data_IF_003654052242
#
_entry.id   IF_003654052242
#
_cell.length_a   1.000
_cell.length_b   1.000
_cell.length_c   1.000
_cell.angle_alpha   90.00
_cell.angle_beta   90.00
_cell.angle_gamma   90.00
#
_symmetry.space_group_name_H-M   'P 1'
#
loop_
_entity.id
_entity.type
_entity.pdbx_description
1 polymer ?
#
# COMPACT_ATOMS: atom_id res chain seq x y z
N UNK A 1 -14.04 25.22 7.90
CA UNK A 1 -14.00 24.39 6.94
C UNK A 1 -15.04 23.31 6.88
N UNK A 2 -15.34 23.11 5.56
CA UNK A 2 -16.76 22.28 5.91
C UNK A 2 -16.52 20.97 5.42
N UNK A 3 -15.77 20.89 4.85
CA UNK A 3 -15.46 19.16 5.14
C UNK A 3 -14.89 18.19 5.97
N UNK A 4 -14.33 18.80 6.97
CA UNK A 4 -13.32 18.33 8.01
C UNK A 4 -14.06 17.25 8.75
N UNK A 5 -15.27 17.29 8.90
CA UNK A 5 -16.88 16.07 9.42
C UNK A 5 -16.26 15.27 8.61
N UNK A 6 -17.24 15.44 7.79
CA UNK A 6 -17.60 14.59 6.57
C UNK A 6 -15.80 13.56 5.95
N UNK A 7 -14.93 14.46 5.82
CA UNK A 7 -13.52 13.46 5.94
C UNK A 7 -13.13 12.33 6.94
N UNK A 8 -13.59 12.81 8.39
CA UNK A 8 -13.23 12.03 9.51
C UNK A 8 -14.42 10.98 9.59
N UNK A 9 -16.03 11.18 9.25
CA UNK A 9 -17.02 10.38 9.09
C UNK A 9 -16.39 9.42 7.69
N UNK A 10 -15.97 9.77 6.99
CA UNK A 10 -15.47 8.53 5.80
C UNK A 10 -14.07 7.49 6.10
N UNK A 11 -13.27 8.21 6.51
CA UNK A 11 -11.90 7.95 7.24
C UNK A 11 -12.53 6.62 8.61
N UNK A 12 -13.43 7.04 9.45
CA UNK A 12 -13.84 6.25 10.49
C UNK A 12 -14.55 4.81 9.41
N UNK A 13 -15.72 5.15 8.89
CA UNK A 13 -16.04 4.29 7.71
C UNK A 13 -15.24 3.19 7.25
N UNK A 14 -14.35 3.79 6.23
CA UNK A 14 -12.89 3.12 5.73
C UNK A 14 -12.05 2.37 6.85
N UNK A 15 -11.97 2.74 7.87
CA UNK A 15 -10.95 2.41 9.17
C UNK A 15 -11.79 0.98 9.38
N UNK A 16 -13.53 0.74 9.46
CA UNK A 16 -13.94 -0.32 9.79
C UNK A 16 -14.15 -1.05 8.54
N UNK A 17 -14.08 -0.83 7.52
CA UNK A 17 -14.21 -1.60 6.37
C UNK A 17 -12.84 -2.16 6.05
N UNK A 18 -11.92 -1.77 6.60
CA UNK A 18 -10.67 -2.26 6.26
C UNK A 18 -10.15 -3.15 7.23
N UNK A 19 -10.49 -3.17 8.42
CA UNK A 19 -10.77 -4.48 9.58
C UNK A 19 -11.49 -5.43 9.19
N UNK A 20 -12.64 -5.35 8.26
CA UNK A 20 -13.42 -6.39 7.87
C UNK A 20 -12.83 -6.87 6.84
N UNK A 21 -12.71 -6.49 5.87
CA UNK A 21 -11.57 -6.43 4.53
C UNK A 21 -9.93 -7.66 4.83
N UNK A 22 -9.17 -7.02 5.98
CA UNK A 22 -8.38 -7.82 6.65
C UNK A 22 -8.68 -9.06 7.29
N UNK A 23 -9.41 -9.36 8.46
CA UNK A 23 -10.12 -10.35 8.35
C UNK A 23 -10.20 -11.45 7.36
N UNK A 24 -11.02 -11.02 6.68
CA UNK A 24 -10.99 -11.94 5.29
C UNK A 24 -10.38 -11.97 4.52
N UNK A 25 -9.43 -11.25 4.15
CA UNK A 25 -8.16 -11.96 3.85
C UNK A 25 -7.24 -13.01 4.59
N UNK A 26 -7.22 -12.61 5.81
CA UNK A 26 -6.65 -13.21 7.02
C UNK A 26 -7.36 -14.90 7.00
N UNK A 27 -8.82 -15.11 6.96
CA UNK A 27 -9.54 -15.99 6.72
C UNK A 27 -9.18 -16.93 5.24
N UNK A 28 -8.87 -16.09 4.36
CA UNK A 28 -8.71 -16.12 2.67
C UNK A 28 -7.30 -17.12 3.01
N UNK A 29 -6.67 -17.05 3.67
CA UNK A 29 -5.51 -17.92 3.66
C UNK A 29 -5.59 -19.03 3.89
N UNK A 30 -6.47 -19.21 4.55
CA UNK A 30 -6.55 -20.98 5.31
C UNK A 30 -7.64 -21.32 3.89
N UNK A 31 -8.58 -20.75 3.44
CA UNK A 31 -9.98 -21.11 2.78
C UNK A 31 -9.68 -20.67 1.22
N UNK A 32 -9.77 -21.57 -0.09
CA UNK A 32 -9.68 -21.45 -1.37
C UNK A 32 -10.20 -20.43 -1.65
N UNK A 33 -11.31 -19.86 -1.50
CA UNK A 33 -11.92 -18.75 -2.07
C UNK A 33 -12.91 -17.57 -1.62
N UNK A 34 -12.71 -16.34 -1.90
CA UNK A 34 -12.88 -15.28 -1.23
C UNK A 34 -13.49 -14.40 -2.35
N UNK A 35 -14.65 -13.14 -2.69
CA UNK A 35 -14.52 -12.19 -3.86
C UNK A 35 -14.74 -10.95 -2.61
N UNK A 36 -13.71 -10.42 -3.10
CA UNK A 36 -13.53 -9.20 -2.11
C UNK A 36 -13.05 -7.30 -2.61
N UNK A 37 -13.26 -8.05 -4.61
CA UNK A 37 -13.74 -6.93 -5.56
C UNK A 37 -14.10 -5.96 -5.07
N UNK A 38 -15.76 -5.90 -4.60
CA UNK A 38 -16.79 -4.74 -4.62
C UNK A 38 -15.91 -4.01 -3.09
N UNK A 39 -15.65 -4.71 -1.96
CA UNK A 39 -15.27 -4.25 -0.69
C UNK A 39 -13.89 -3.62 -0.80
N UNK A 40 -13.06 -3.86 -1.78
CA UNK A 40 -11.63 -3.64 -1.80
C UNK A 40 -11.80 -2.01 -2.80
N UNK A 41 -12.29 -2.58 -3.46
CA UNK A 41 -12.89 -1.15 -4.56
C UNK A 41 -14.02 0.31 -3.83
N UNK A 42 -15.13 -0.11 -2.87
CA UNK A 42 -15.36 0.37 -1.86
C UNK A 42 -14.60 1.41 -1.12
N UNK A 43 -13.49 0.69 -0.41
CA UNK A 43 -12.84 1.33 0.39
C UNK A 43 -11.92 1.94 -0.56
N UNK A 44 -11.03 1.80 -1.25
CA UNK A 44 -10.53 2.68 -2.32
C UNK A 44 -11.13 4.16 -2.40
N UNK A 45 -12.34 4.22 -3.19
CA UNK A 45 -12.76 5.37 -3.54
C UNK A 45 -13.61 5.99 -2.13
N UNK A 46 -13.86 5.57 -1.33
CA UNK A 46 -13.97 6.15 0.37
C UNK A 46 -12.81 6.92 0.22
N UNK A 47 -11.64 6.44 0.34
CA UNK A 47 -10.03 7.26 0.57
C UNK A 47 -9.74 8.02 -0.05
N UNK A 48 -10.14 7.26 -1.71
CA UNK A 48 -10.01 8.16 -2.92
C UNK A 48 -10.66 9.92 -2.81
N UNK A 49 -11.70 9.94 -2.53
CA UNK A 49 -12.80 11.00 -1.82
C UNK A 49 -12.36 11.98 -0.50
N UNK A 50 -11.99 11.24 0.39
CA UNK A 50 -11.64 11.63 1.38
C UNK A 50 -10.36 12.86 1.24
N UNK A 51 -9.35 12.03 0.06
CA UNK A 51 -8.55 12.91 -0.43
C UNK A 51 -8.86 14.00 -1.05
N UNK A 52 -9.85 13.99 -1.90
CA UNK A 52 -10.34 14.99 -2.63
C UNK A 52 -11.05 16.28 -2.12
N UNK A 53 -11.81 15.40 -1.14
CA UNK A 53 -12.42 16.63 0.21
C UNK A 53 -11.24 17.32 0.73
N UNK A 54 -10.08 16.91 1.23
CA UNK A 54 -9.15 17.67 1.53
C UNK A 54 -8.13 18.53 0.81
N UNK A 55 -8.35 18.22 -0.74
CA UNK A 55 -8.40 19.65 -1.79
C UNK A 55 -9.14 20.65 -1.79
N UNK A 56 -10.26 20.28 -1.14
CA UNK A 56 -11.01 21.14 -1.86
C UNK A 56 -10.93 22.59 -0.44
N UNK A 57 -10.46 21.90 0.93
CA UNK A 57 -10.48 22.57 2.29
C UNK A 57 -9.30 23.31 1.87
N UNK A 58 -8.05 22.69 1.07
CA UNK A 58 -7.14 23.36 1.32
C UNK A 58 -6.95 24.47 0.34
N UNK A 59 -7.58 24.03 -0.73
CA UNK A 59 -7.80 25.25 -1.68
C UNK A 59 -8.55 26.83 -0.96
N UNK A 60 -9.99 26.09 -0.32
CA UNK A 60 -10.67 27.05 0.32
C UNK A 60 -9.63 28.14 1.51
N UNK A 61 -9.11 27.41 1.99
CA UNK A 61 -8.07 27.59 3.12
C UNK A 61 -6.98 28.61 3.01
N UNK A 62 -5.58 28.09 1.52
CA UNK A 62 -4.87 28.75 1.57
C UNK A 62 -4.74 29.14 -0.07
N UNK A 63 -5.70 28.87 -0.90
CA UNK A 63 -5.72 29.33 -2.10
C UNK A 63 -6.46 30.36 -2.66
N UNK A 64 -8.14 30.36 -2.24
CA UNK A 64 -8.99 30.80 -2.31
C UNK A 64 -8.68 32.37 -1.89
N UNK A 65 -8.16 33.16 -0.39
CA UNK A 65 -8.46 34.11 -0.43
C UNK A 65 -7.46 35.11 -1.02
N UNK A 66 -5.85 34.82 -1.88
CA UNK A 66 -4.91 35.33 -2.44
C UNK A 66 -5.77 35.63 -3.81
N UNK A 67 -6.68 34.69 -4.30
CA UNK A 67 -6.52 34.77 -6.13
C UNK A 67 -8.70 35.68 -5.66
N UNK A 68 -9.09 35.80 -4.88
CA UNK A 68 -10.16 36.46 -4.81
C UNK A 68 -10.04 37.77 -4.70
N UNK A 69 -8.63 38.37 -3.76
CA UNK A 69 -8.33 39.48 -3.71
C UNK A 69 -7.66 40.05 -5.18
N UNK A 70 -7.22 38.89 -5.95
CA UNK A 70 -6.44 39.55 -7.33
C UNK A 70 -6.86 39.36 -8.19
N UNK A 71 -8.48 39.05 -7.89
CA UNK A 71 -9.91 39.09 -9.23
C UNK A 71 -9.23 37.83 -10.38
N UNK A 72 -8.69 37.03 -9.55
CA UNK A 72 -8.40 35.54 -10.58
C UNK A 72 -9.41 34.70 -10.36
N UNK A 73 -9.69 34.20 -11.71
CA UNK A 73 -10.78 32.82 -11.52
C UNK A 73 -10.34 31.70 -10.60
N UNK A 74 -11.62 30.87 -10.40
CA UNK A 74 -11.55 29.64 -9.16
C UNK A 74 -10.80 28.65 -10.44
N UNK A 75 -9.79 27.63 -10.16
CA UNK A 75 -9.67 26.44 -11.02
C UNK A 75 -10.93 25.86 -11.30
N UNK A 76 -10.76 25.29 -12.67
CA UNK A 76 -11.91 24.52 -13.19
C UNK A 76 -12.30 23.12 -12.36
N UNK A 77 -11.41 22.81 -12.33
CA UNK A 77 -10.87 21.23 -11.47
C UNK A 77 -10.14 21.67 -9.88
N UNK A 78 -10.81 20.63 -9.07
CA UNK A 78 -9.84 20.99 -7.66
C UNK A 78 -10.10 19.36 -7.45
N UNK A 79 -8.92 18.74 -7.12
CA UNK A 79 -8.42 17.19 -7.24
C UNK A 79 -7.28 17.36 -6.44
N UNK A 80 -7.29 16.19 -5.34
CA UNK A 80 -5.94 15.74 -4.49
C UNK A 80 -5.01 15.80 -5.57
N UNK A 81 -3.58 16.85 -5.00
CA UNK A 81 -2.26 16.34 -6.26
C UNK A 81 -1.30 15.14 -6.36
N UNK A 82 -1.05 13.59 -6.66
CA UNK A 82 -0.58 13.18 -6.64
C UNK A 82 0.17 12.73 -7.85
N UNK A 83 1.96 12.44 -8.25
CA UNK A 83 2.70 12.32 -9.14
C UNK A 83 3.60 11.31 -8.90
N UNK A 84 3.94 10.73 -9.75
CA UNK A 84 5.20 10.15 -10.17
C UNK A 84 6.64 10.65 -10.26
N UNK A 85 6.37 11.77 -10.13
CA UNK A 85 7.84 12.65 -10.33
C UNK A 85 8.04 13.83 -9.62
N UNK A 86 9.03 14.95 -9.26
CA UNK A 86 8.50 16.07 -8.87
C UNK A 86 8.08 17.04 -9.75
N UNK A 87 9.10 16.80 -10.80
CA UNK A 87 8.39 17.92 -12.15
C UNK A 87 6.94 17.83 -12.32
N UNK A 88 5.86 16.64 -12.07
CA UNK A 88 4.68 16.67 -12.54
C UNK A 88 4.05 16.92 -11.48
N UNK A 89 4.77 16.52 -10.23
CA UNK A 89 3.99 16.91 -9.00
C UNK A 89 3.87 18.54 -8.73
N UNK A 90 5.06 19.16 -9.16
CA UNK A 90 4.52 20.95 -9.07
C UNK A 90 3.88 21.23 -10.32
N UNK A 91 3.70 21.02 -11.51
CA UNK A 91 3.57 21.31 -12.70
C UNK A 91 1.36 21.07 -11.99
N UNK A 92 1.10 19.78 -11.49
CA UNK A 92 -0.49 18.93 -10.85
C UNK A 92 -0.64 20.40 -9.80
N UNK A 93 0.14 20.22 -8.69
CA UNK A 93 -0.33 21.41 -7.75
C UNK A 93 -0.73 22.60 -8.15
N UNK A 94 0.25 23.36 -9.38
CA UNK A 94 0.42 24.69 -9.75
C UNK A 94 -1.20 24.71 -10.54
N UNK A 95 -1.72 23.69 -11.30
CA UNK A 95 -2.65 23.72 -12.16
C UNK A 95 -4.34 23.44 -10.52
N UNK A 96 -4.17 22.65 -9.81
CA UNK A 96 -5.55 21.99 -9.20
C UNK A 96 -5.26 23.13 -7.85
N UNK A 97 -4.11 23.59 -7.15
CA UNK A 97 -3.71 24.36 -6.03
C UNK A 97 -2.95 25.35 -6.34
N UNK A 98 -3.63 26.35 -7.32
CA UNK A 98 -2.71 27.44 -7.95
C UNK A 98 -1.88 28.48 -6.44
N UNK A 99 -0.62 28.99 -6.28
CA UNK A 99 -0.25 29.53 -5.95
C UNK A 99 0.11 29.19 -4.36
N UNK A 100 -0.16 27.59 -4.39
CA UNK A 100 -0.49 27.18 -2.84
C UNK A 100 1.13 27.07 -2.51
N UNK A 101 1.80 26.84 -2.46
CA UNK A 101 3.23 26.99 -2.35
C UNK A 101 3.96 28.44 -1.47
N UNK A 102 3.36 29.47 -1.94
CA UNK A 102 3.41 31.16 -1.90
C UNK A 102 2.25 31.26 -0.60
N UNK A 103 1.54 30.56 -0.33
CA UNK A 103 0.40 31.08 0.72
C UNK A 103 0.40 29.96 1.91
N UNK A 104 0.89 28.66 2.12
CA UNK A 104 1.24 28.07 3.18
C UNK A 104 2.51 26.85 2.34
N UNK A 105 3.88 27.19 2.58
CA UNK A 105 4.70 26.38 2.71
C UNK A 105 4.54 25.11 3.58
N UNK A 106 4.24 24.79 4.64
CA UNK A 106 3.86 23.82 5.19
C UNK A 106 2.83 23.20 4.92
N UNK A 107 1.44 23.13 4.08
CA UNK A 107 0.75 22.56 3.30
C UNK A 107 1.14 21.80 2.04
N UNK A 108 1.89 22.59 1.58
CA UNK A 108 2.67 22.61 0.29
C UNK A 108 3.88 21.28 0.61
N UNK A 109 4.82 21.13 1.71
CA UNK A 109 5.52 20.39 2.13
C UNK A 109 5.04 18.93 2.91
N UNK A 110 3.71 19.27 3.03
CA UNK A 110 2.99 18.17 3.58
C UNK A 110 2.16 17.21 2.73
N UNK A 111 2.04 18.08 1.34
CA UNK A 111 1.78 16.98 -0.08
C UNK A 111 2.33 16.11 -0.28
N UNK A 112 3.83 17.07 -0.58
CA UNK A 112 5.00 16.74 -1.16
C UNK A 112 5.60 16.08 -0.28
N UNK A 113 5.74 15.74 0.82
CA UNK A 113 6.27 14.58 1.68
C UNK A 113 5.38 13.02 1.57
N UNK A 114 4.21 12.94 1.07
CA UNK A 114 3.81 11.94 0.62
C UNK A 114 3.85 11.38 -0.49
N UNK A 115 4.76 11.91 -1.57
CA UNK A 115 4.64 11.58 -2.54
C UNK A 115 5.51 11.09 -2.96
N UNK A 116 5.50 9.60 -4.25
CA UNK A 116 6.61 8.08 -4.21
C UNK A 116 7.67 9.14 -4.03
N UNK A 117 8.56 9.94 -4.42
CA UNK A 117 9.96 10.51 -4.98
C UNK A 117 9.77 11.39 -4.01
N UNK A 118 9.60 11.28 -2.72
CA UNK A 118 9.95 11.85 -1.47
C UNK A 118 10.01 10.89 -0.17
N UNK A 119 8.89 9.80 -0.35
CA UNK A 119 8.78 8.86 0.50
C UNK A 119 9.19 7.64 0.29
N UNK A 120 9.69 7.35 -1.09
CA UNK A 120 10.33 6.43 -1.18
C UNK A 120 9.03 5.21 -1.22
N UNK A 121 8.06 5.45 -1.93
CA UNK A 121 6.81 4.62 -1.60
C UNK A 121 5.97 5.23 -2.47
N UNK A 122 4.82 4.16 -3.41
CA UNK A 122 4.05 4.62 -4.22
C UNK A 122 3.11 4.33 -4.31
N UNK A 123 2.68 4.08 -2.80
CA UNK A 123 1.41 3.49 -2.78
C UNK A 123 -0.23 5.02 -2.60
N UNK A 124 0.22 6.33 -2.60
CA UNK A 124 -0.46 7.36 -3.47
C UNK A 124 -0.70 7.20 -4.84
N UNK A 125 0.55 6.83 -5.82
CA UNK A 125 -0.07 6.74 -6.86
C UNK A 125 -0.43 5.33 -7.44
N UNK A 126 -0.46 4.52 -6.69
CA UNK A 126 -1.27 3.18 -6.83
C UNK A 126 -2.01 3.47 -6.48
N UNK A 127 -3.01 3.61 -5.43
CA UNK A 127 -4.34 3.77 -5.04
C UNK A 127 -5.01 4.66 -5.93
N UNK A 128 -4.62 5.91 -6.14
CA UNK A 128 -4.85 6.77 -7.71
C UNK A 128 -5.34 6.10 -9.08
N UNK A 129 -3.84 4.99 -8.78
CA UNK A 129 -4.33 4.61 -10.83
C UNK A 129 -4.81 3.52 -10.75
N UNK A 130 -5.03 2.88 -9.65
CA UNK A 130 -5.41 1.27 -9.74
C UNK A 130 -7.30 1.92 -9.79
N UNK A 131 -8.14 2.85 -9.24
CA UNK A 131 -9.01 3.41 -9.18
C UNK A 131 -9.24 3.95 -10.69
N UNK A 132 -8.07 4.83 -11.28
CA UNK A 132 -8.66 5.15 -12.37
C UNK A 132 -8.90 4.41 -13.81
N UNK A 133 -7.74 3.61 -13.28
CA UNK A 133 -7.80 2.77 -14.94
C UNK A 133 -8.86 1.83 -14.86
N UNK A 134 -9.67 1.75 -13.53
CA UNK A 134 -10.38 0.23 -13.39
C UNK A 134 -12.10 1.55 -13.15
N UNK A 135 -12.52 2.62 -13.25
CA UNK A 135 -13.11 3.36 -13.03
C UNK A 135 -14.43 3.31 -14.82
N UNK A 136 -13.95 2.54 -15.58
CA UNK A 136 -14.49 2.46 -16.58
C UNK A 136 -14.63 1.02 -17.75
N UNK A 137 -13.56 0.32 -17.13
CA UNK A 137 -13.41 -0.67 -17.98
C UNK A 137 -14.28 -2.78 -17.10
N UNK A 138 -13.74 -2.11 -15.32
CA UNK A 138 -14.12 -3.51 -14.64
C UNK A 138 -13.37 -3.77 -13.47
N UNK A 139 -14.04 -4.71 -12.31
CA UNK A 139 -13.41 -4.63 -11.09
C UNK A 139 -12.26 -5.43 -11.72
N UNK A 140 -11.17 -4.88 -10.68
CA UNK A 140 -9.82 -5.84 -10.93
C UNK A 140 -9.70 -6.83 -9.83
N UNK A 141 -9.47 -7.97 -10.63
CA UNK A 141 -9.79 -8.74 -10.03
C UNK A 141 -8.17 -9.02 -9.20
N UNK A 142 -8.07 -10.02 -8.15
CA UNK A 142 -7.17 -10.06 -7.00
C UNK A 142 -7.09 -11.65 -7.46
N UNK A 143 -5.39 -11.69 -7.68
CA UNK A 143 -4.15 -12.78 -8.08
C UNK A 143 -3.95 -13.08 -6.68
N UNK A 144 -4.28 -14.42 -6.64
CA UNK A 144 -3.65 -14.95 -5.08
C UNK A 144 -2.19 -16.33 -5.56
N UNK A 145 -1.48 -15.19 -4.97
CA UNK A 145 0.66 -15.99 -4.87
C UNK A 145 0.61 -16.34 -3.76
N UNK A 146 1.00 -17.53 -3.79
CA UNK A 146 1.32 -18.48 -2.91
C UNK A 146 2.96 -18.89 -3.36
N UNK A 147 3.96 -18.94 -2.49
CA UNK A 147 5.39 -19.37 -2.51
C UNK A 147 5.30 -19.59 -1.28
N UNK A 148 5.83 -20.64 -1.21
CA UNK A 148 6.92 -22.67 -0.02
C UNK A 148 8.29 -21.58 0.42
N UNK A 149 8.21 -22.10 2.13
CA UNK A 149 9.69 -22.18 1.93
C UNK A 149 9.47 -22.94 2.71
N UNK A 150 11.27 -23.89 2.83
CA UNK A 150 11.32 -24.95 3.35
C UNK A 150 12.47 -24.61 4.40
N UNK A 151 12.52 -24.68 5.28
CA UNK A 151 12.97 -24.40 6.55
C UNK A 151 13.79 -25.83 7.61
N UNK A 152 15.00 -25.69 7.78
CA UNK A 152 15.31 -26.59 8.32
C UNK A 152 16.19 -25.48 9.98
N UNK A 153 15.46 -25.70 11.29
CA UNK A 153 15.64 -24.85 12.45
C UNK A 153 16.34 -26.00 13.41
N UNK A 154 17.42 -25.01 14.25
CA UNK A 154 18.06 -25.87 15.00
C UNK A 154 17.82 -24.70 16.47
N UNK A 155 18.29 -24.72 17.61
CA UNK A 155 18.77 -23.90 18.67
C UNK A 155 19.43 -22.57 18.45
N UNK A 156 19.92 -22.52 17.07
CA UNK A 156 21.40 -21.60 17.04
C UNK A 156 20.69 -20.79 15.64
N UNK A 157 19.79 -21.51 14.95
CA UNK A 157 19.01 -20.75 13.92
C UNK A 157 18.00 -21.47 13.31
N UNK A 158 18.61 -20.86 11.48
CA UNK A 158 17.51 -21.60 10.79
C UNK A 158 18.15 -21.51 9.22
N UNK A 159 18.57 -22.47 8.59
CA UNK A 159 18.31 -22.44 7.39
C UNK A 159 17.25 -22.43 6.60
N UNK A 160 16.59 -21.55 5.50
CA UNK A 160 15.83 -21.46 4.73
C UNK A 160 15.50 -21.38 3.35
N UNK A 161 15.38 -22.15 2.30
CA UNK A 161 15.56 -22.41 1.38
C UNK A 161 13.99 -22.15 -0.06
N UNK A 162 14.12 -21.27 -0.83
CA UNK A 162 12.61 -21.41 -1.80
C UNK A 162 12.51 -22.56 -2.23
N UNK A 163 10.79 -23.05 -2.11
CA UNK A 163 10.27 -23.63 -2.66
C UNK A 163 10.12 -23.61 -4.04
N UNK A 164 9.87 -24.26 -5.33
CA UNK A 164 9.32 -24.26 -6.87
C UNK A 164 10.18 -23.81 -7.50
N UNK A 165 9.47 -23.88 -8.51
CA UNK A 165 10.59 -23.67 -10.01
C UNK A 165 11.66 -22.35 -9.52
N UNK A 166 12.19 -22.26 -10.53
CA UNK A 166 13.68 -21.25 -10.85
C UNK A 166 14.41 -21.07 -8.95
N UNK A 167 14.31 -21.86 -8.18
CA UNK A 167 14.94 -22.29 -6.91
C UNK A 167 15.66 -23.47 -6.72
N UNK A 168 16.67 -23.68 -6.72
CA UNK A 168 17.41 -25.23 -6.68
C UNK A 168 18.61 -24.81 -6.14
N UNK A 169 18.84 -25.70 -5.10
CA UNK A 169 20.06 -25.87 -4.25
C UNK A 169 20.55 -27.50 -3.88
N UNK A 170 21.38 -28.18 -4.72
CA UNK A 170 21.80 -29.69 -4.75
C UNK A 170 23.34 -29.66 -3.82
N UNK A 171 23.12 -30.80 -2.90
CA UNK A 171 24.20 -31.73 -2.68
C UNK A 171 24.45 -32.58 -2.74
N UNK A 172 25.69 -33.53 -2.49
CA UNK A 172 25.67 -34.89 -1.90
C UNK A 172 25.31 -34.82 -0.44
N UNK A 173 24.78 -36.15 -0.43
CA UNK A 173 24.31 -36.47 1.20
C UNK A 173 25.78 -36.33 2.02
N UNK A 174 25.35 -35.77 2.99
CA UNK A 174 26.44 -35.30 4.29
C UNK A 174 27.49 -34.61 3.86
N UNK A 175 27.93 -33.90 2.39
CA UNK A 175 29.03 -32.84 2.43
C UNK A 175 27.93 -31.89 2.76
N UNK A 176 27.37 -31.43 3.36
CA UNK A 176 26.93 -30.28 4.04
C UNK A 176 26.21 -30.60 5.30
N UNK A 177 27.08 -29.58 6.21
CA UNK A 177 25.93 -29.56 7.48
C UNK A 177 25.28 -28.21 7.96
N UNK A 178 24.14 -28.45 8.87
CA UNK A 178 23.34 -27.46 9.33
C UNK A 178 23.38 -27.85 10.65
N UNK A 179 23.62 -26.98 11.11
CA UNK A 179 23.98 -26.56 12.79
C UNK A 179 24.89 -27.68 13.08
N UNK A 180 25.74 -28.35 12.56
CA UNK A 180 26.44 -29.40 12.83
C UNK A 180 26.43 -30.75 12.66
N UNK A 181 24.71 -30.90 12.34
CA UNK A 181 24.26 -32.42 11.94
C UNK A 181 24.35 -32.21 10.10
N UNK A 182 24.41 -33.56 9.77
CA UNK A 182 24.87 -33.97 8.49
C UNK A 182 23.65 -33.42 7.69
N UNK A 183 23.41 -32.82 6.21
CA UNK A 183 22.57 -32.46 5.88
C UNK A 183 22.59 -32.73 4.12
N UNK A 184 21.57 -32.72 3.00
CA UNK A 184 21.35 -32.38 1.80
C UNK A 184 20.63 -32.09 1.67
N UNK A 185 20.98 -30.80 -0.05
CA UNK A 185 20.14 -29.85 -0.55
C UNK A 185 20.14 -30.78 -1.47
N UNK A 186 18.37 -30.81 -1.73
CA UNK A 186 17.84 -31.82 -2.65
C UNK A 186 16.86 -30.85 -3.99
N UNK A 187 17.05 -29.64 -4.23
CA UNK A 187 16.44 -28.73 -5.06
C UNK A 187 15.80 -28.03 -4.08
N UNK A 188 14.67 -28.39 -3.53
CA UNK A 188 13.56 -27.30 -2.80
C UNK A 188 13.65 -27.69 -1.60
N UNK A 189 14.25 -28.95 -1.21
CA UNK A 189 13.96 -29.53 0.33
C UNK A 189 15.55 -29.87 0.81
N UNK A 190 15.28 -29.97 2.00
CA UNK A 190 16.60 -29.82 2.56
C UNK A 190 16.45 -31.24 3.88
N UNK A 191 17.11 -32.60 3.37
CA UNK A 191 17.36 -33.45 4.45
C UNK A 191 18.57 -33.49 5.46
N UNK A 192 18.37 -33.77 6.64
CA UNK A 192 19.00 -34.02 7.64
C UNK A 192 19.07 -35.37 8.67
N UNK A 193 20.16 -35.40 9.54
CA UNK A 193 19.81 -36.80 10.16
C UNK A 193 18.72 -37.09 10.95
N UNK A 194 17.86 -37.88 11.20
CA UNK A 194 16.89 -37.15 11.91
C UNK A 194 16.98 -37.38 13.67
N UNK A 195 18.46 -38.00 14.04
CA UNK A 195 19.38 -38.05 15.19
C UNK A 195 19.27 -36.54 15.90
N UNK A 196 19.57 -35.51 14.93
CA UNK A 196 20.55 -34.71 14.92
C UNK A 196 19.42 -33.06 15.72
N UNK A 197 17.73 -33.76 15.81
CA UNK A 197 17.22 -33.10 16.81
C UNK A 197 16.86 -31.53 15.81
N UNK A 198 16.74 -32.03 14.50
CA UNK A 198 16.60 -30.04 13.42
C UNK A 198 14.80 -30.43 13.65
N UNK A 199 14.21 -29.24 13.71
CA UNK A 199 12.91 -29.17 13.05
C UNK A 199 12.53 -28.90 11.58
N UNK A 200 12.07 -29.51 10.76
CA UNK A 200 11.59 -29.22 9.46
C UNK A 200 10.37 -28.68 9.08
N UNK A 201 10.45 -27.73 9.05
CA UNK A 201 9.00 -26.43 8.59
C UNK A 201 8.69 -26.38 6.94
N UNK A 202 7.87 -26.07 7.04
CA UNK A 202 7.44 -26.11 5.24
C UNK A 202 5.99 -24.57 6.14
N UNK A 203 6.94 -23.13 5.44
CA UNK A 203 6.31 -22.30 5.34
C UNK A 203 5.32 -21.74 4.37
N UNK A 204 4.08 -21.67 3.87
CA UNK A 204 3.30 -21.02 3.07
C UNK A 204 3.12 -19.50 3.13
N UNK A 205 3.57 -19.06 2.02
CA UNK A 205 3.48 -17.51 2.23
C UNK A 205 1.80 -17.33 1.22
N UNK A 206 0.64 -16.91 1.27
CA UNK A 206 -0.02 -16.48 0.44
C UNK A 206 -0.17 -14.52 0.13
N UNK A 207 -0.75 -14.28 -0.68
CA UNK A 207 -0.05 -12.81 -1.17
C UNK A 207 -1.36 -12.79 -1.92
N UNK A 208 -1.92 -11.60 -1.93
CA UNK A 208 -2.97 -10.72 -3.08
C UNK A 208 -2.59 -9.56 -3.85
N UNK A 209 -2.65 -10.03 -5.56
CA UNK A 209 -2.11 -9.07 -6.29
C UNK A 209 -3.16 -8.46 -6.52
N UNK A 210 -3.26 -7.14 -7.08
CA UNK A 210 -4.22 -6.40 -8.39
C UNK A 210 -3.82 -7.46 -9.24
N UNK A 211 -4.79 -7.83 -10.37
CA UNK A 211 -4.53 -8.74 -11.31
C UNK A 211 -3.50 -7.79 -12.69
N UNK A 212 -2.48 -8.37 -13.26
CA UNK A 212 -1.95 -7.19 -14.18
C UNK A 212 -0.72 -6.23 -13.76
N UNK A 213 -0.83 -6.32 -12.28
CA UNK A 213 0.25 -5.80 -11.90
C UNK A 213 0.89 -6.67 -10.89
N UNK A 214 2.03 -5.72 -9.92
CA UNK A 214 2.68 -5.97 -8.76
C UNK A 214 2.51 -4.93 -8.22
N UNK A 215 1.26 -5.19 -7.38
CA UNK A 215 0.93 -4.37 -6.21
C UNK A 215 0.18 -5.67 -5.09
N UNK A 216 0.69 -5.25 -4.14
CA UNK A 216 0.05 -6.03 -2.92
C UNK A 216 -1.40 -5.23 -2.12
N UNK A 217 -2.71 -6.56 -2.50
CA UNK A 217 -3.56 -5.55 -1.96
C UNK A 217 -3.81 -5.15 -0.81
N UNK A 218 -3.51 -6.31 0.45
CA UNK A 218 -3.65 -5.56 2.07
C UNK A 218 -2.33 -4.88 2.10
N UNK A 219 -1.09 -4.89 1.24
CA UNK A 219 -0.04 -3.47 1.63
C UNK A 219 -0.39 -2.71 1.22
N UNK A 220 -1.13 -2.22 0.05
CA UNK A 220 -1.31 -1.03 -0.41
C UNK A 220 -2.78 -0.62 0.35
N UNK A 221 -3.73 -0.94 1.16
CA UNK A 221 -4.77 -0.61 2.04
C UNK A 221 -3.92 -0.40 3.16
N UNK A 222 -3.49 -1.43 3.89
CA UNK A 222 -2.49 -1.24 5.15
C UNK A 222 -1.88 0.49 5.11
N UNK A 223 -1.34 0.25 4.06
CA UNK A 223 -0.28 1.73 4.21
C UNK A 223 -1.36 3.14 3.77
N UNK A 224 -2.49 3.04 2.97
CA UNK A 224 -3.24 3.96 2.29
C UNK A 224 -3.73 4.24 3.75
N UNK A 225 -4.41 3.49 4.35
CA UNK A 225 -5.53 3.99 5.61
C UNK A 225 -4.48 4.49 6.34
N UNK A 226 -3.80 3.77 6.72
CA UNK A 226 -2.44 4.76 8.56
C UNK A 226 -2.00 5.85 7.76
N UNK A 227 -1.75 5.86 6.16
CA UNK A 227 -0.65 6.85 6.34
C UNK A 227 -1.97 8.43 6.12
N UNK A 228 -3.43 8.35 4.82
CA UNK A 228 -4.25 8.89 5.23
C UNK A 228 -4.80 9.93 6.49
N UNK A 229 -5.18 8.68 7.45
CA UNK A 229 -5.69 9.00 8.94
C UNK A 229 -4.72 9.95 9.69
N UNK A 230 -3.25 9.95 9.47
CA UNK A 230 -2.11 10.73 10.31
C UNK A 230 -2.17 11.59 9.07
N UNK A 231 -1.95 12.14 7.54
CA UNK A 231 -2.00 13.09 7.26
C UNK A 231 -3.17 14.16 6.70
N UNK A 232 -4.23 13.80 7.93
CA UNK A 232 -5.37 14.36 7.74
C UNK A 232 -5.67 15.25 8.91
N UNK A 233 -4.49 14.66 10.09
CA UNK A 233 -4.57 15.22 11.35
C UNK A 233 -3.32 16.10 11.27
N UNK A 234 -2.39 16.27 10.55
CA UNK A 234 -0.97 16.85 10.22
C UNK A 234 -2.14 18.09 8.80
N UNK A 235 -2.80 17.93 8.35
CA UNK A 235 -3.09 18.49 7.49
C UNK A 235 -4.30 20.00 8.25
N UNK A 236 -4.94 19.72 9.01
CA UNK A 236 -6.15 19.99 9.66
C UNK A 236 -5.64 20.78 10.79
N UNK A 237 -4.25 20.73 11.21
CA UNK A 237 -3.23 21.64 11.72
C UNK A 237 -2.79 22.84 11.20
N UNK A 238 -2.74 22.48 10.34
CA UNK A 238 -2.01 23.58 9.53
C UNK A 238 -3.14 24.56 8.48
N UNK A 239 -4.30 24.27 8.36
CA UNK A 239 -5.33 25.05 7.94
C UNK A 239 -6.40 25.47 8.55
N UNK A 240 -6.38 25.01 10.02
CA UNK A 240 -7.24 25.60 10.91
C UNK A 240 -7.10 26.92 11.58
#
# INVERSE_FOLDING_TARGET
MSRKNDVAAILKAASEQHKEIKAKYDDALRNKSMDLKIPVKNLMENLRSSLDYMAHDIYEACCKPSRSASAQPDPKNIYFPYAKTEQDFRSHVGAVLPGLQSQSVAVYDLLLSIQPFKCNNTWLYDLCSVLNENKHERLVPQERKETETYSVKGQHGSVTIRRGPGSSVTSKPGAVKTFGVPAQFMGDAIASDPRGGLDHVITRWVSFMFEGTNINVLGLLNKSVATIQEFVDELYKNIS
#
